data_IF_472595639277
#
_entry.id   IF_472595639277
#
_cell.length_a   1.000
_cell.length_b   1.000
_cell.length_c   1.000
_cell.angle_alpha   90.00
_cell.angle_beta   90.00
_cell.angle_gamma   90.00
#
_symmetry.space_group_name_H-M   'P 1'
#
loop_
_entity.id
_entity.type
_entity.pdbx_description
1 polymer ?
#
# COMPACT_ATOMS: atom_id res chain seq x y z
N UNK A 1 6.73 -22.07 0.29
CA UNK A 1 7.52 -21.97 -0.88
C UNK A 1 6.94 -19.91 -1.14
N UNK A 2 7.94 -19.21 -0.47
CA UNK A 2 7.75 -18.05 -1.03
C UNK A 2 7.23 -17.28 -2.29
N UNK A 3 6.13 -17.09 -2.53
CA UNK A 3 5.96 -16.46 -4.02
C UNK A 3 6.20 -14.86 -3.69
N UNK A 4 7.02 -14.82 -4.92
CA UNK A 4 7.28 -13.34 -5.18
C UNK A 4 6.43 -12.59 -6.45
N UNK A 5 5.54 -11.38 -5.47
CA UNK A 5 4.97 -10.85 -6.44
C UNK A 5 5.70 -9.38 -6.84
N UNK A 6 5.40 -9.09 -8.34
CA UNK A 6 5.52 -7.97 -9.06
C UNK A 6 4.65 -6.93 -8.65
N UNK A 7 4.60 -5.70 -7.92
CA UNK A 7 3.29 -4.86 -8.06
C UNK A 7 4.41 -3.69 -8.26
N UNK A 8 3.16 -2.70 -8.88
CA UNK A 8 3.16 -1.50 -9.79
C UNK A 8 2.88 -0.84 -8.81
N UNK A 9 3.64 0.81 -9.05
CA UNK A 9 2.97 1.97 -7.94
C UNK A 9 1.14 1.91 -7.91
N UNK A 10 0.82 1.81 -8.97
CA UNK A 10 -0.47 1.93 -9.23
C UNK A 10 -1.57 0.89 -8.36
N UNK A 11 -1.03 -0.19 -8.12
CA UNK A 11 -1.33 -1.83 -7.47
C UNK A 11 -1.07 -1.45 -6.00
N UNK A 12 0.53 -0.72 -5.60
CA UNK A 12 0.31 -0.35 -4.62
C UNK A 12 -0.67 0.30 -3.65
N UNK A 13 -0.85 1.44 -4.77
CA UNK A 13 -2.02 3.02 -4.34
C UNK A 13 -3.38 2.31 -4.18
N UNK A 14 -3.83 0.87 -4.92
CA UNK A 14 -5.30 0.44 -4.84
C UNK A 14 -4.86 -0.63 -3.54
N UNK A 15 -4.11 -1.50 -3.43
CA UNK A 15 -4.08 -2.37 -2.23
C UNK A 15 -4.14 -1.61 -0.75
N UNK A 16 -2.92 -0.36 -0.42
CA UNK A 16 -2.85 0.58 0.13
C UNK A 16 -4.64 1.74 0.93
N UNK A 17 -5.02 1.84 -0.51
CA UNK A 17 -6.60 2.33 -0.56
C UNK A 17 -7.82 1.33 -0.30
N UNK A 18 -7.70 0.17 -1.16
CA UNK A 18 -8.71 -0.20 -1.04
C UNK A 18 -8.64 -1.25 0.63
N UNK A 19 -7.63 -1.74 1.19
CA UNK A 19 -7.78 -2.07 2.24
C UNK A 19 -7.23 -1.78 3.43
N UNK A 20 -7.34 -1.49 5.04
CA UNK A 20 -6.65 -1.06 5.99
C UNK A 20 -5.01 -1.65 5.95
N UNK A 21 -4.22 -0.24 5.84
CA UNK A 21 -2.54 -1.07 5.59
C UNK A 21 -2.13 -2.60 6.32
N UNK A 22 -2.86 -2.38 7.35
CA UNK A 22 -2.84 -4.07 8.41
C UNK A 22 -2.41 -5.55 7.54
N UNK A 23 -3.55 -5.25 6.83
CA UNK A 23 -4.00 -6.61 6.04
C UNK A 23 -2.91 -6.77 4.70
N UNK A 24 -2.58 -5.86 3.83
CA UNK A 24 -1.69 -5.92 3.14
C UNK A 24 -0.33 -6.66 3.52
N UNK A 25 0.19 -5.52 4.86
CA UNK A 25 1.46 -6.06 5.47
C UNK A 25 1.66 -7.08 5.57
N UNK A 26 0.43 -7.92 6.39
CA UNK A 26 0.56 -8.97 6.88
C UNK A 26 0.39 -10.72 5.26
N UNK A 27 -0.11 -10.40 4.23
CA UNK A 27 -0.15 -10.72 2.74
C UNK A 27 0.78 -10.61 2.39
N UNK A 28 1.84 -9.88 2.18
CA UNK A 28 3.22 -9.12 2.18
C UNK A 28 4.61 -9.90 3.03
N UNK A 29 3.92 -10.66 3.80
CA UNK A 29 5.24 -11.74 5.28
C UNK A 29 6.00 -9.90 5.35
N UNK A 30 5.67 -8.60 5.98
CA UNK A 30 5.94 -7.32 5.83
C UNK A 30 5.57 -6.81 6.95
N UNK A 31 6.64 -6.21 8.09
CA UNK A 31 5.84 -5.06 9.12
C UNK A 31 5.01 -3.88 8.69
N UNK A 32 4.13 -3.65 8.94
CA UNK A 32 4.10 -2.08 8.68
C UNK A 32 4.63 -0.86 8.38
N UNK A 33 5.81 -0.77 9.14
CA UNK A 33 7.30 -0.13 8.63
C UNK A 33 7.72 -0.55 7.25
N UNK A 34 8.06 -1.62 7.33
CA UNK A 34 8.76 -2.21 5.74
C UNK A 34 7.47 -1.67 4.94
N UNK A 35 6.28 -1.78 4.99
CA UNK A 35 5.36 -1.11 4.04
C UNK A 35 5.45 0.20 3.66
N UNK A 36 5.53 0.80 4.86
CA UNK A 36 5.76 2.60 4.65
C UNK A 36 7.17 2.58 4.38
N UNK A 37 8.10 2.42 4.16
CA UNK A 37 8.83 2.40 3.68
C UNK A 37 9.39 2.57 2.10
N UNK A 38 8.91 0.78 1.46
CA UNK A 38 7.84 0.69 0.05
C UNK A 38 7.21 2.15 -0.63
N UNK A 39 6.01 2.54 0.32
CA UNK A 39 5.26 3.70 -0.34
C UNK A 39 5.76 4.63 -0.55
N UNK A 40 6.77 5.40 0.57
CA UNK A 40 7.77 6.20 0.46
C UNK A 40 9.08 6.24 -0.64
N UNK A 41 9.39 5.04 -0.84
CA UNK A 41 10.44 5.30 -2.44
C UNK A 41 8.92 5.04 -3.69
N UNK A 42 7.71 4.63 -3.27
CA UNK A 42 7.33 4.64 -4.83
C UNK A 42 6.63 5.74 -4.12
N UNK A 43 6.84 6.71 -3.58
CA UNK A 43 5.90 8.27 -3.87
C UNK A 43 4.54 7.96 -3.61
N UNK A 44 4.02 6.65 -3.36
CA UNK A 44 2.68 6.62 -3.09
C UNK A 44 2.16 7.27 -1.47
N UNK A 45 1.28 8.05 -1.62
CA UNK A 45 0.34 8.52 -0.64
C UNK A 45 -0.26 7.57 0.49
N UNK A 46 -0.11 7.52 1.62
CA UNK A 46 -0.58 6.70 2.58
C UNK A 46 -1.74 7.26 3.11
N UNK A 47 -3.01 6.56 3.47
CA UNK A 47 -4.27 7.44 4.23
C UNK A 47 -3.28 7.92 5.83
N UNK A 48 -4.08 8.62 5.93
CA UNK A 48 -3.38 9.55 7.38
C UNK A 48 -4.30 8.50 8.40
N UNK A 49 -3.72 8.30 9.48
CA UNK A 49 -3.77 7.47 10.59
C UNK A 49 -5.09 8.44 11.11
N UNK A 50 -5.92 6.85 11.27
CA UNK A 50 -7.83 6.69 11.30
C UNK A 50 -8.60 7.03 10.49
N UNK A 51 -7.77 7.37 9.48
CA UNK A 51 -8.54 7.46 7.73
C UNK A 51 -9.27 6.25 7.69
N UNK A 52 -9.12 5.01 7.96
CA UNK A 52 -9.68 3.62 7.66
C UNK A 52 -10.67 3.49 9.02
N UNK A 53 -10.36 4.21 10.34
CA UNK A 53 -11.57 4.41 11.50
C UNK A 53 -12.59 4.66 11.24
N UNK A 54 -12.85 5.97 10.75
CA UNK A 54 -13.34 7.04 9.79
C UNK A 54 -14.17 6.22 9.25
N UNK A 55 -13.74 5.36 7.81
CA UNK A 55 -14.24 4.56 6.49
C UNK A 55 -15.14 3.51 7.59
N UNK A 56 -14.64 2.88 8.48
CA UNK A 56 -15.34 1.87 9.33
C UNK A 56 -16.75 2.62 10.08
N UNK A 57 -16.86 3.72 10.72
CA UNK A 57 -17.79 4.49 11.23
C UNK A 57 -18.49 4.93 10.26
N UNK A 58 -18.72 4.95 8.74
CA UNK A 58 -19.68 5.48 7.85
C UNK A 58 -19.37 6.41 7.20
N UNK A 59 -18.18 7.10 7.16
CA UNK A 59 -17.50 8.75 6.74
C UNK A 59 -17.60 7.74 5.40
N UNK A 60 -18.04 8.92 4.05
CA UNK A 60 -17.95 8.55 2.99
C UNK A 60 -16.33 9.44 2.38
N UNK A 61 -15.27 8.82 3.08
CA UNK A 61 -14.21 9.83 2.51
C UNK A 61 -13.94 8.89 1.27
N UNK A 62 -13.51 9.84 0.18
CA UNK A 62 -12.78 9.13 -1.21
C UNK A 62 -11.35 9.24 -0.87
N UNK A 63 -10.71 8.19 -1.58
CA UNK A 63 -9.34 8.09 -2.15
C UNK A 63 -8.66 8.93 -2.09
N UNK A 64 -7.54 9.85 -1.64
CA UNK A 64 -6.96 11.70 -2.51
C UNK A 64 -6.44 10.62 -3.61
N UNK A 65 -6.35 11.87 -4.83
CA UNK A 65 -6.13 10.77 -5.87
C UNK A 65 -4.70 10.51 -6.18
N UNK A 66 -3.84 9.04 -6.58
CA UNK A 66 -2.59 8.82 -6.63
C UNK A 66 -1.44 10.13 -7.66
N UNK A 67 -0.74 11.01 -6.70
CA UNK A 67 -0.54 11.43 -7.47
C UNK A 67 0.67 11.46 -8.84
N UNK A 68 1.03 12.31 -9.67
CA UNK A 68 2.22 11.39 -10.34
C UNK A 68 3.22 11.65 -9.72
N UNK A 69 4.16 10.31 -10.06
CA UNK A 69 5.67 9.99 -9.53
C UNK A 69 6.25 10.92 -9.65
N UNK A 70 7.00 11.56 -8.73
CA UNK A 70 8.37 12.31 -8.38
C UNK A 70 9.35 11.87 -9.37
N UNK A 71 9.44 10.63 -9.17
CA UNK A 71 9.99 9.55 -9.00
C UNK A 71 9.94 8.54 -10.15
N UNK A 72 10.33 8.47 -11.42
CA UNK A 72 9.68 8.05 -12.72
C UNK A 72 10.69 6.74 -12.84
N UNK A 73 11.87 6.50 -11.96
CA UNK A 73 12.51 5.36 -11.94
C UNK A 73 12.00 4.07 -11.86
N UNK A 74 11.73 4.13 -10.66
CA UNK A 74 10.74 3.12 -9.63
C UNK A 74 10.03 2.60 -10.36
N UNK A 75 10.01 1.82 -11.38
CA UNK A 75 8.12 1.54 -11.75
C UNK A 75 7.52 0.47 -11.69
N UNK A 76 8.53 -0.08 -10.43
CA UNK A 76 7.85 -1.54 -10.06
C UNK A 76 8.44 -2.31 -9.10
N UNK A 77 7.73 -2.73 -7.82
CA UNK A 77 8.59 -3.46 -6.86
C UNK A 77 8.78 -5.05 -7.11
N UNK A 78 9.52 -5.87 -5.90
CA UNK A 78 8.96 -7.15 -5.91
C UNK A 78 8.60 -7.50 -4.38
N UNK A 79 7.44 -7.93 -3.95
CA UNK A 79 7.18 -7.89 -2.21
C UNK A 79 7.34 -9.60 -2.67
N UNK A 80 7.44 -10.04 -1.04
CA UNK A 80 7.27 -11.63 -1.01
C UNK A 80 6.01 -11.87 -0.50
N UNK A 81 5.21 -12.83 -0.99
CA UNK A 81 3.48 -12.97 -0.36
C UNK A 81 4.17 -14.27 0.83
N UNK A 82 3.57 -13.86 1.97
CA UNK A 82 3.45 -15.03 2.92
C UNK A 82 2.69 -15.76 2.37
N UNK A 83 3.37 -17.34 2.32
CA UNK A 83 2.42 -18.49 2.13
C UNK A 83 1.12 -18.88 3.33
N UNK A 84 0.31 -18.65 3.31
CA UNK A 84 -0.74 -19.30 4.34
C UNK A 84 -0.46 -20.78 4.37
#
# INVERSE_FOLDING_TARGET
MSKRVKLTREELYEKVWQKPTVKPAGEFGMSDVGLAKICRKMDVPKPPLGYWRRIETGANNKPAPLPEPTDKTVRFIFINLAGR
#
